data_IF_940355669978
#
_entry.id   IF_940355669978
#
_cell.length_a   1.000
_cell.length_b   1.000
_cell.length_c   1.000
_cell.angle_alpha   90.00
_cell.angle_beta   90.00
_cell.angle_gamma   90.00
#
_symmetry.space_group_name_H-M   'P 1'
#
loop_
_entity.id
_entity.type
_entity.pdbx_description
1 polymer ?
#
# COMPACT_ATOMS: atom_id res chain seq x y z
N UNK A 1 11.90 13.78 -73.63
CA UNK A 1 10.71 13.00 -74.19
C UNK A 1 10.51 12.88 -73.33
N UNK A 2 8.83 13.22 -72.60
CA UNK A 2 8.30 13.30 -71.88
C UNK A 2 7.10 12.61 -72.55
N UNK A 3 6.22 11.98 -71.55
CA UNK A 3 4.91 10.91 -71.19
C UNK A 3 5.05 10.10 -69.39
N UNK A 4 4.17 11.11 -68.89
CA UNK A 4 2.64 11.22 -69.03
C UNK A 4 1.63 10.01 -68.61
N UNK A 5 1.47 9.43 -67.91
CA UNK A 5 0.11 8.73 -67.71
C UNK A 5 -0.02 9.27 -65.68
N UNK A 6 -1.64 8.75 -65.42
CA UNK A 6 -2.37 9.70 -64.92
C UNK A 6 -2.96 9.18 -63.36
N UNK A 7 -3.00 10.11 -62.70
CA UNK A 7 -3.97 10.18 -61.42
C UNK A 7 -5.26 9.65 -61.73
N UNK A 8 -5.92 8.24 -60.94
CA UNK A 8 -7.24 8.27 -60.20
C UNK A 8 -7.60 8.86 -58.68
N UNK A 9 -8.57 9.13 -59.07
CA UNK A 9 -9.01 9.70 -57.70
C UNK A 9 -10.37 9.31 -58.09
N UNK A 10 -11.30 9.05 -56.33
CA UNK A 10 -12.66 8.98 -56.42
C UNK A 10 -12.89 7.18 -55.97
N UNK A 11 -13.76 7.62 -54.52
CA UNK A 11 -15.16 7.77 -54.44
C UNK A 11 -14.83 7.70 -53.38
N UNK A 12 -15.10 8.55 -52.27
CA UNK A 12 -15.84 8.66 -50.60
C UNK A 12 -17.08 8.31 -51.14
N UNK A 13 -17.48 7.50 -49.98
CA UNK A 13 -18.72 7.00 -50.08
C UNK A 13 -19.53 6.99 -48.25
N UNK A 14 -20.00 7.83 -47.63
CA UNK A 14 -20.55 7.92 -46.59
C UNK A 14 -21.88 6.99 -46.59
N UNK A 15 -22.07 5.82 -45.51
CA UNK A 15 -23.78 5.42 -45.61
C UNK A 15 -24.14 5.91 -44.00
N UNK A 16 -25.33 7.15 -44.70
CA UNK A 16 -25.95 7.75 -43.19
C UNK A 16 -27.56 7.40 -44.16
N UNK A 17 -28.08 7.01 -43.27
CA UNK A 17 -29.40 6.98 -43.22
C UNK A 17 -30.26 5.76 -42.07
N UNK A 18 -30.77 6.00 -40.45
CA UNK A 18 -31.39 7.00 -40.73
C UNK A 18 -32.68 6.02 -40.10
N UNK A 19 -33.12 6.11 -39.19
CA UNK A 19 -34.81 5.76 -38.65
C UNK A 19 -35.10 5.68 -37.41
N UNK A 20 -35.93 6.87 -37.19
CA UNK A 20 -36.41 7.82 -36.16
C UNK A 20 -37.66 6.74 -35.45
N UNK A 21 -37.46 6.50 -34.31
CA UNK A 21 -38.77 6.28 -33.50
C UNK A 21 -38.82 6.64 -32.12
N UNK A 22 -39.52 7.72 -31.78
CA UNK A 22 -39.85 8.55 -30.91
C UNK A 22 -40.45 8.27 -28.91
N UNK A 23 -40.48 9.03 -28.38
CA UNK A 23 -40.39 8.77 -26.95
C UNK A 23 -41.74 8.19 -26.10
N UNK A 24 -41.63 7.90 -25.13
CA UNK A 24 -42.92 7.22 -24.25
C UNK A 24 -42.12 7.63 -22.67
N UNK A 25 -42.91 8.73 -22.07
CA UNK A 25 -43.11 9.29 -20.46
C UNK A 25 -44.27 8.53 -20.01
N UNK A 26 -44.26 7.81 -18.95
CA UNK A 26 -44.37 8.51 -17.57
C UNK A 26 -44.31 7.20 -16.59
N UNK A 27 -43.85 7.78 -15.44
CA UNK A 27 -44.45 8.06 -14.43
C UNK A 27 -43.46 8.22 -13.35
N UNK A 28 -43.31 9.40 -12.48
CA UNK A 28 -43.83 9.72 -11.11
C UNK A 28 -43.52 9.42 -10.43
N UNK A 29 -42.78 9.28 -9.15
CA UNK A 29 -43.04 9.36 -7.70
C UNK A 29 -41.74 9.63 -7.32
N UNK A 30 -41.78 11.01 -6.78
CA UNK A 30 -40.82 11.66 -5.80
C UNK A 30 -42.20 11.78 -4.72
N UNK A 31 -41.85 11.76 -3.80
CA UNK A 31 -42.45 12.50 -2.77
C UNK A 31 -41.99 12.14 -0.92
N UNK A 32 -41.44 13.27 -0.50
CA UNK A 32 -40.69 14.08 0.94
C UNK A 32 -41.61 12.65 1.75
N UNK A 33 -41.63 12.65 3.01
CA UNK A 33 -41.40 13.41 3.87
C UNK A 33 -40.90 12.67 5.33
N UNK A 34 -40.20 13.50 5.92
CA UNK A 34 -39.91 13.36 7.35
C UNK A 34 -41.30 12.94 8.45
N UNK A 35 -40.89 11.97 9.21
CA UNK A 35 -41.57 12.12 10.79
C UNK A 35 -40.86 11.24 11.74
N UNK A 36 -40.98 11.96 13.25
CA UNK A 36 -40.54 11.12 14.11
C UNK A 36 -41.47 10.07 14.98
N UNK A 37 -41.07 8.92 15.44
CA UNK A 37 -42.06 8.45 16.26
C UNK A 37 -41.22 7.60 17.19
N UNK A 38 -41.16 7.81 18.05
CA UNK A 38 -40.61 6.98 19.57
C UNK A 38 -41.81 5.86 20.47
N UNK A 39 -41.51 4.90 20.92
CA UNK A 39 -42.19 4.12 21.83
C UNK A 39 -41.44 3.33 22.22
N UNK A 40 -41.02 3.33 23.77
CA UNK A 40 -41.06 2.23 24.54
C UNK A 40 -40.27 1.28 24.94
N UNK A 41 -39.27 0.65 25.77
CA UNK A 41 -39.70 1.05 27.26
C UNK A 41 -38.59 0.43 27.73
N UNK A 42 -38.11 1.35 29.11
CA UNK A 42 -38.68 1.00 30.41
C UNK A 42 -37.90 -0.25 31.47
N UNK A 43 -36.84 0.47 32.13
CA UNK A 43 -37.33 1.28 33.55
C UNK A 43 -36.07 1.30 34.36
N UNK A 44 -35.75 2.82 35.09
CA UNK A 44 -35.16 2.90 36.39
C UNK A 44 -33.92 2.48 36.81
N UNK A 45 -33.11 3.60 37.54
CA UNK A 45 -33.59 4.83 38.70
C UNK A 45 -32.61 5.10 39.27
N UNK A 46 -32.38 6.57 39.46
CA UNK A 46 -31.93 7.43 40.55
C UNK A 46 -30.36 7.76 40.74
N UNK A 47 -30.65 9.16 40.34
CA UNK A 47 -29.54 10.35 41.24
C UNK A 47 -28.63 9.48 42.12
N UNK A 48 -27.26 10.66 41.98
CA UNK A 48 -27.15 11.56 43.28
C UNK A 48 -26.03 11.36 44.40
N UNK A 49 -24.95 11.57 44.39
CA UNK A 49 -24.22 12.50 45.17
C UNK A 49 -23.83 12.56 46.62
N UNK A 50 -23.22 11.91 47.70
CA UNK A 50 -22.50 12.04 48.94
C UNK A 50 -21.58 10.92 49.20
N UNK A 51 -20.98 11.68 49.91
CA UNK A 51 -19.80 11.05 50.50
C UNK A 51 -19.93 10.95 52.35
N UNK A 52 -18.98 9.27 52.63
CA UNK A 52 -18.73 9.10 53.71
C UNK A 52 -17.80 7.93 53.60
N UNK A 53 -16.66 7.69 53.62
CA UNK A 53 -15.46 6.95 54.98
C UNK A 53 -15.95 5.32 55.74
N UNK A 54 -15.24 4.65 55.56
CA UNK A 54 -14.91 3.95 56.15
C UNK A 54 -13.91 2.80 55.92
N UNK A 55 -12.61 2.48 57.00
CA UNK A 55 -10.98 2.29 56.49
C UNK A 55 -11.84 0.08 56.48
N UNK A 56 -10.71 -0.13 55.10
CA UNK A 56 -10.04 -1.75 55.97
C UNK A 56 -8.56 -1.86 55.27
N UNK A 57 -7.66 -1.21 56.07
CA UNK A 57 -6.41 -1.78 55.61
C UNK A 57 -6.10 -3.43 55.86
N UNK A 58 -5.19 -3.58 54.59
CA UNK A 58 -3.86 -4.30 54.39
C UNK A 58 -3.52 -4.02 53.74
N UNK A 59 -1.72 -4.09 54.26
CA UNK A 59 -0.49 -3.96 54.01
C UNK A 59 0.08 -4.53 53.07
N UNK A 60 0.39 -3.85 51.57
CA UNK A 60 1.68 -4.48 50.82
C UNK A 60 2.84 -3.12 50.88
N UNK A 61 3.91 -3.31 51.15
CA UNK A 61 4.95 -2.55 51.21
C UNK A 61 5.44 -2.09 49.87
N UNK A 62 4.94 -0.89 49.69
CA UNK A 62 5.59 -0.09 48.38
C UNK A 62 6.86 0.25 48.60
N UNK A 63 7.89 0.12 47.43
CA UNK A 63 9.09 0.36 47.35
C UNK A 63 9.31 1.49 46.67
N UNK A 64 9.71 2.44 47.66
CA UNK A 64 9.71 3.83 47.75
C UNK A 64 11.22 4.27 47.54
N UNK A 65 11.56 3.82 45.59
CA UNK A 65 12.88 4.19 45.39
C UNK A 65 12.68 5.96 45.30
N UNK A 66 13.51 6.59 45.93
CA UNK A 66 14.14 7.70 46.57
C UNK A 66 13.53 8.75 45.38
N UNK A 67 12.53 9.77 45.45
CA UNK A 67 12.41 11.30 44.48
C UNK A 67 14.10 12.25 45.44
N UNK A 68 14.69 12.41 44.17
CA UNK A 68 16.02 12.80 43.99
C UNK A 68 17.33 13.29 42.77
N UNK A 69 16.17 13.56 42.12
CA UNK A 69 16.74 14.76 41.21
C UNK A 69 16.25 15.07 40.17
N UNK A 70 15.30 16.32 39.69
CA UNK A 70 14.97 16.97 39.05
C UNK A 70 16.45 18.01 38.70
N UNK A 71 17.07 17.03 37.78
CA UNK A 71 18.40 18.20 36.59
C UNK A 71 18.05 17.52 35.53
N UNK A 72 17.24 18.15 34.32
CA UNK A 72 18.38 18.42 32.72
C UNK A 72 18.96 17.15 32.35
N UNK A 73 17.99 15.98 31.83
CA UNK A 73 18.40 15.28 30.66
C UNK A 73 17.79 15.48 29.29
N UNK A 74 17.73 17.32 28.72
CA UNK A 74 17.89 17.34 27.43
C UNK A 74 19.19 17.22 27.37
N UNK A 75 19.79 15.62 26.88
CA UNK A 75 20.91 15.40 26.24
C UNK A 75 20.90 14.62 25.28
N UNK A 76 20.84 15.37 24.73
CA UNK A 76 21.22 15.31 22.92
C UNK A 76 20.54 13.87 22.33
N UNK A 77 19.22 14.25 21.84
CA UNK A 77 18.77 13.85 20.44
C UNK A 77 20.24 14.70 19.40
N UNK A 78 21.29 13.47 19.06
CA UNK A 78 22.18 13.53 18.06
C UNK A 78 21.48 13.64 17.00
N UNK A 79 21.38 15.05 16.75
CA UNK A 79 21.12 14.95 15.01
C UNK A 79 22.24 13.61 14.06
N UNK A 80 21.30 12.89 13.88
CA UNK A 80 22.24 12.44 12.68
C UNK A 80 22.04 13.08 11.55
N UNK A 81 23.24 12.83 11.32
CA UNK A 81 23.77 13.51 9.68
C UNK A 81 23.49 12.43 8.70
N UNK A 82 21.96 12.68 8.30
CA UNK A 82 21.77 11.86 7.15
C UNK A 82 22.83 12.27 6.44
N UNK A 83 23.59 11.96 5.92
CA UNK A 83 24.49 12.19 4.71
C UNK A 83 23.40 11.45 3.33
N UNK A 84 23.53 12.35 2.49
CA UNK A 84 23.01 12.84 1.71
C UNK A 84 22.61 11.56 0.76
N UNK A 85 22.31 10.42 0.49
CA UNK A 85 22.66 9.61 -0.49
C UNK A 85 22.63 9.51 -1.87
N UNK A 86 23.58 8.88 -2.07
CA UNK A 86 23.29 9.12 -3.84
C UNK A 86 22.37 8.31 -4.69
N UNK A 87 21.38 9.12 -5.15
CA UNK A 87 20.20 8.31 -5.80
C UNK A 87 20.52 8.43 -7.23
N UNK A 88 20.08 6.90 -7.27
CA UNK A 88 19.88 5.81 -8.35
C UNK A 88 18.76 6.24 -9.40
N UNK A 89 17.46 6.95 -8.78
CA UNK A 89 16.43 6.89 -9.07
C UNK A 89 16.37 7.64 -10.49
N UNK A 90 15.42 7.08 -11.87
CA UNK A 90 15.19 7.96 -13.01
C UNK A 90 13.92 7.83 -13.12
N UNK A 91 13.64 9.24 -13.51
CA UNK A 91 12.29 9.53 -14.14
C UNK A 91 12.18 9.77 -15.13
N UNK A 92 10.97 9.36 -15.81
CA UNK A 92 11.14 9.59 -16.97
C UNK A 92 10.69 10.42 -18.10
N UNK A 93 10.30 10.77 -18.92
CA UNK A 93 10.56 11.60 -19.99
C UNK A 93 8.95 12.49 -19.39
N UNK A 94 8.27 10.93 -19.28
CA UNK A 94 6.85 11.80 -19.02
C UNK A 94 6.53 12.42 -17.46
N UNK A 95 7.00 12.31 -16.81
CA UNK A 95 7.54 12.55 -15.30
C UNK A 95 7.21 11.45 -14.23
N UNK A 96 6.77 10.37 -14.75
CA UNK A 96 6.77 8.72 -14.27
C UNK A 96 8.38 8.71 -13.39
N UNK A 97 7.90 8.84 -12.10
CA UNK A 97 9.26 7.81 -11.15
C UNK A 97 8.95 6.35 -11.55
N UNK A 98 10.12 5.86 -11.99
CA UNK A 98 10.79 4.00 -12.22
C UNK A 98 11.31 3.68 -11.02
N UNK A 99 10.41 2.19 -10.73
CA UNK A 99 11.11 1.29 -9.47
C UNK A 99 10.73 -0.11 -9.66
N UNK A 100 12.19 -0.56 -9.74
CA UNK A 100 12.03 -2.28 -9.58
C UNK A 100 12.43 -2.74 -7.95
N UNK A 101 11.70 -3.88 -8.36
CA UNK A 101 11.82 -4.65 -6.93
C UNK A 101 11.78 -6.23 -7.16
N UNK A 102 12.43 -6.76 -6.09
CA UNK A 102 12.69 -8.68 -6.35
C UNK A 102 12.94 -9.13 -5.26
N UNK A 103 12.08 -10.12 -4.97
CA UNK A 103 12.15 -11.04 -3.53
C UNK A 103 11.93 -12.55 -4.33
N UNK A 104 12.27 -13.47 -3.71
CA UNK A 104 12.46 -14.51 -4.23
C UNK A 104 12.86 -15.25 -5.53
N UNK A 105 12.01 -15.30 -6.69
CA UNK A 105 11.95 -15.26 -7.75
C UNK A 105 10.73 -14.18 -8.39
N UNK A 106 10.54 -13.42 -7.57
CA UNK A 106 9.24 -11.97 -8.21
C UNK A 106 10.10 -11.55 -9.05
N UNK A 107 9.87 -10.72 -9.92
CA UNK A 107 10.35 -9.30 -10.13
C UNK A 107 8.67 -8.74 -10.51
N UNK A 108 9.29 -7.35 -10.01
CA UNK A 108 8.05 -6.20 -9.89
C UNK A 108 8.51 -4.87 -10.40
N UNK A 109 8.14 -4.18 -11.67
CA UNK A 109 8.35 -2.88 -11.90
C UNK A 109 7.36 -2.08 -11.94
N UNK A 110 7.68 -1.02 -11.19
CA UNK A 110 6.65 -0.23 -10.56
C UNK A 110 7.20 1.36 -11.46
N UNK A 111 5.94 1.78 -11.27
CA UNK A 111 5.72 3.17 -12.16
C UNK A 111 4.78 4.02 -11.49
N UNK A 112 5.27 5.19 -10.87
CA UNK A 112 4.74 6.06 -10.23
C UNK A 112 4.54 7.33 -10.78
N UNK A 113 3.52 8.03 -10.87
CA UNK A 113 2.89 9.10 -11.14
C UNK A 113 1.79 9.83 -9.78
N UNK A 114 1.89 11.24 -10.13
CA UNK A 114 0.57 12.00 -9.42
C UNK A 114 -0.37 12.03 -10.04
N UNK A 115 -1.69 11.65 -9.27
CA UNK A 115 -2.65 11.02 -10.34
C UNK A 115 -4.04 11.44 -9.08
N UNK A 116 -4.52 10.54 -9.03
CA UNK A 116 -6.15 10.33 -8.29
C UNK A 116 -5.76 8.85 -7.24
N UNK A 117 -4.83 8.35 -6.74
CA UNK A 117 -4.67 7.20 -5.91
C UNK A 117 -5.45 5.58 -6.45
N UNK A 118 -4.85 5.80 -7.77
CA UNK A 118 -5.47 4.41 -9.04
C UNK A 118 -4.56 3.05 -8.25
N UNK A 119 -4.73 2.39 -8.17
CA UNK A 119 -3.94 1.31 -7.74
C UNK A 119 -4.14 0.25 -8.65
N UNK A 120 -2.64 -0.22 -9.56
CA UNK A 120 -3.39 -1.25 -10.95
C UNK A 120 -2.32 -2.17 -11.08
N UNK A 121 -2.60 -3.72 -10.66
CA UNK A 121 -1.27 -4.89 -11.12
C UNK A 121 -1.82 -5.45 -11.93
N UNK A 122 -1.01 -5.82 -12.92
CA UNK A 122 -1.22 -6.62 -14.15
C UNK A 122 -2.35 -6.21 -15.01
N UNK A 123 -3.12 -4.84 -14.63
CA UNK A 123 -3.99 -5.02 -15.62
C UNK A 123 -5.35 -4.89 -14.38
N UNK A 124 -5.48 -5.45 -13.51
CA UNK A 124 -6.00 -5.82 -12.47
C UNK A 124 -6.38 -4.58 -11.16
N UNK A 125 -7.62 -4.79 -10.61
CA UNK A 125 -7.57 -3.70 -9.27
C UNK A 125 -6.59 -4.18 -8.10
N UNK A 126 -6.13 -4.27 -7.58
CA UNK A 126 -5.14 -4.49 -6.03
C UNK A 126 -5.90 -5.26 -5.35
N UNK A 127 -7.63 -4.69 -4.97
CA UNK A 127 -8.13 -5.57 -4.21
C UNK A 127 -8.39 -7.61 -4.82
N UNK A 128 -8.36 -7.18 -5.87
CA UNK A 128 -8.43 -8.45 -6.98
C UNK A 128 -7.50 -9.55 -7.42
N UNK A 129 -6.22 -8.58 -7.34
CA UNK A 129 -5.16 -9.51 -7.67
C UNK A 129 -4.64 -9.61 -6.18
N UNK A 130 -4.44 -8.91 -5.15
CA UNK A 130 -3.99 -9.58 -4.09
C UNK A 130 -4.92 -9.96 -2.63
N UNK A 131 -6.19 -11.37 -2.83
CA UNK A 131 -6.72 -11.78 -2.65
C UNK A 131 -6.96 -11.53 -0.01
N UNK A 132 -6.15 -11.56 -0.04
CA UNK A 132 -5.42 -11.08 1.26
C UNK A 132 -5.27 -10.12 1.68
N UNK A 133 -5.69 -9.96 3.03
CA UNK A 133 -5.62 -8.51 3.14
C UNK A 133 -4.43 -7.46 4.04
N UNK A 134 -3.91 -8.74 4.48
CA UNK A 134 -2.22 -8.59 4.85
C UNK A 134 -1.20 -8.46 3.72
N UNK A 135 -1.05 -8.93 2.63
CA UNK A 135 -0.52 -8.47 1.08
C UNK A 135 -1.19 -7.39 0.81
N UNK A 136 -2.38 -6.46 0.74
CA UNK A 136 -3.33 -5.17 0.66
C UNK A 136 -2.50 -4.17 1.47
N UNK A 137 -2.35 -4.32 2.72
CA UNK A 137 -1.71 -3.26 3.68
C UNK A 137 -0.29 -3.62 3.46
N UNK A 138 0.19 -4.50 3.24
CA UNK A 138 2.15 -5.00 2.94
C UNK A 138 2.49 -3.79 2.20
N UNK A 139 1.36 -3.58 1.05
CA UNK A 139 1.87 -2.91 -0.13
C UNK A 139 1.53 -1.38 -0.15
N UNK A 140 0.72 -1.16 0.29
CA UNK A 140 0.48 0.47 0.91
C UNK A 140 1.57 1.14 1.88
N UNK A 141 1.50 -0.05 2.87
CA UNK A 141 3.04 0.44 3.42
C UNK A 141 3.97 1.78 3.75
N UNK A 142 4.79 1.48 2.55
CA UNK A 142 5.24 2.35 1.75
C UNK A 142 4.57 3.90 1.52
N UNK A 143 3.51 3.87 0.82
CA UNK A 143 2.90 4.91 1.10
C UNK A 143 1.90 5.87 1.86
N UNK A 144 1.73 4.96 2.62
CA UNK A 144 1.06 5.55 3.91
C UNK A 144 2.45 5.73 4.92
N UNK A 145 3.38 5.51 5.09
CA UNK A 145 4.13 6.05 5.44
C UNK A 145 5.44 7.02 4.89
N UNK A 146 5.07 7.71 3.75
CA UNK A 146 5.28 8.93 3.11
C UNK A 146 4.05 10.11 2.92
N UNK A 147 2.64 9.57 3.56
CA UNK A 147 2.07 10.64 3.35
C UNK A 147 0.90 10.67 1.70
N UNK A 148 1.62 9.93 1.30
CA UNK A 148 1.27 9.80 -0.13
C UNK A 148 -0.33 9.45 -0.81
N UNK A 149 -0.90 8.85 0.42
CA UNK A 149 -1.93 8.89 -0.22
C UNK A 149 -3.26 9.28 -0.55
N UNK A 150 -3.37 8.30 -2.12
CA UNK A 150 -4.42 9.30 -2.62
C UNK A 150 -3.93 10.59 -3.74
N UNK A 151 -2.85 10.38 -3.63
CA UNK A 151 -2.05 11.85 -4.44
C UNK A 151 -1.38 10.99 -5.32
N UNK A 152 -1.16 9.76 -5.25
CA UNK A 152 -0.22 9.13 -6.68
C UNK A 152 -0.64 7.69 -7.18
N UNK A 153 -0.81 7.60 -8.56
CA UNK A 153 -1.41 6.85 -9.23
C UNK A 153 -0.24 5.87 -9.28
N UNK A 154 -0.57 4.27 -9.32
CA UNK A 154 0.82 3.15 -9.19
C UNK A 154 0.21 1.99 -10.26
N UNK A 155 0.99 2.05 -11.27
CA UNK A 155 1.00 1.16 -12.00
C UNK A 155 2.02 -0.39 -11.66
N UNK A 156 1.77 -1.57 -11.79
CA UNK A 156 2.51 -2.70 -11.08
C UNK A 156 2.62 -3.37 -12.29
N UNK A 157 3.50 -4.22 -12.71
CA UNK A 157 3.50 -5.14 -13.61
C UNK A 157 4.65 -5.99 -13.04
N UNK A 158 4.30 -7.52 -12.31
CA UNK A 158 4.84 -8.26 -11.53
C UNK A 158 4.61 -9.45 -12.14
N UNK A 159 6.28 -10.15 -12.21
CA UNK A 159 6.41 -11.51 -13.16
C UNK A 159 6.83 -12.40 -12.28
N UNK A 160 7.01 -13.88 -12.04
CA UNK A 160 7.22 -15.05 -11.40
C UNK A 160 7.07 -15.31 -9.70
N UNK A 161 7.37 -15.90 -9.09
CA UNK A 161 7.03 -16.39 -7.98
C UNK A 161 5.71 -16.91 -7.60
N UNK A 162 5.20 -16.45 -6.40
CA UNK A 162 3.96 -16.48 -5.88
C UNK A 162 3.59 -15.62 -5.11
N UNK A 163 1.79 -15.06 -4.61
CA UNK A 163 1.69 -13.87 -4.51
C UNK A 163 2.54 -13.49 -3.42
N UNK A 164 2.73 -14.01 -2.34
CA UNK A 164 3.72 -13.24 -1.41
C UNK A 164 5.42 -12.75 -1.44
N UNK A 165 5.67 -13.67 -2.36
CA UNK A 165 6.92 -12.87 -3.01
C UNK A 165 6.79 -12.18 -3.91
N UNK A 166 5.52 -11.98 -5.00
CA UNK A 166 4.87 -10.39 -5.58
C UNK A 166 4.74 -9.61 -4.54
N UNK A 167 3.90 -9.77 -3.29
CA UNK A 167 3.87 -8.71 -2.47
C UNK A 167 5.41 -7.76 -2.00
N UNK A 168 6.05 -8.68 -1.70
CA UNK A 168 7.33 -8.00 -0.78
C UNK A 168 8.19 -7.25 -2.20
N UNK A 169 7.97 -8.22 -3.21
CA UNK A 169 8.71 -7.38 -4.75
C UNK A 169 8.07 -6.01 -4.55
N UNK A 170 6.92 -6.05 -5.19
CA UNK A 170 6.07 -4.45 -5.43
C UNK A 170 6.40 -3.48 -4.21
N UNK A 171 6.81 -3.84 -2.63
CA UNK A 171 6.70 -2.88 -1.81
C UNK A 171 7.92 -2.31 -2.22
N UNK A 172 9.18 -3.12 -2.25
CA UNK A 172 10.84 -2.59 -2.91
C UNK A 172 10.78 -1.38 -4.32
N UNK A 173 9.50 -1.93 -4.81
CA UNK A 173 9.61 -1.33 -6.01
C UNK A 173 8.90 -0.20 -5.90
N UNK A 174 7.74 0.09 -4.92
CA UNK A 174 7.15 1.36 -4.48
C UNK A 174 8.28 2.59 -3.77
N UNK A 175 8.78 1.86 -3.21
CA UNK A 175 9.73 2.56 -2.04
C UNK A 175 10.58 3.11 -2.99
N UNK A 176 11.87 2.48 -3.92
CA UNK A 176 12.68 2.88 -4.88
C UNK A 176 11.80 4.16 -5.93
N UNK A 177 10.42 3.69 -6.19
CA UNK A 177 9.98 4.73 -7.22
C UNK A 177 9.72 5.89 -6.48
N UNK A 178 9.04 5.99 -5.13
CA UNK A 178 9.14 7.12 -4.24
C UNK A 178 10.15 8.01 -3.52
N UNK A 179 11.13 7.07 -4.03
CA UNK A 179 13.04 7.56 -3.61
C UNK A 179 13.13 8.81 -5.00
N UNK A 180 12.90 8.50 -5.74
CA UNK A 180 13.27 8.62 -7.15
C UNK A 180 12.35 9.89 -7.81
N UNK A 181 10.79 9.90 -7.16
CA UNK A 181 10.35 10.98 -7.17
C UNK A 181 10.99 12.21 -6.41
N UNK A 182 10.93 12.14 -4.64
CA UNK A 182 11.31 13.00 -4.01
C UNK A 182 12.72 12.28 -3.35
N UNK A 183 13.81 13.06 -2.82
CA UNK A 183 14.94 12.67 -2.33
C UNK A 183 14.53 12.72 -1.05
N UNK A 184 13.80 13.77 -0.49
CA UNK A 184 13.32 13.91 0.86
C UNK A 184 13.07 12.87 1.81
N UNK A 185 12.18 11.53 0.92
CA UNK A 185 11.42 10.28 1.63
C UNK A 185 12.21 9.58 1.78
N UNK A 186 13.69 9.69 1.29
CA UNK A 186 14.88 8.52 1.85
C UNK A 186 14.45 7.99 3.28
N UNK A 187 14.91 9.35 4.01
CA UNK A 187 14.75 8.86 5.49
C UNK A 187 13.69 8.07 5.93
N UNK A 188 12.62 8.56 5.93
CA UNK A 188 11.13 7.88 6.49
C UNK A 188 11.82 6.29 5.89
N UNK A 189 11.67 6.15 4.26
CA UNK A 189 11.36 4.71 3.74
C UNK A 189 12.82 3.80 4.26
N UNK A 190 13.81 4.54 4.74
CA UNK A 190 14.96 3.61 5.20
C UNK A 190 14.56 3.30 6.64
N UNK A 191 13.72 4.07 7.40
CA UNK A 191 13.76 3.99 8.71
C UNK A 191 12.70 2.87 9.13
N UNK A 192 11.87 2.83 8.02
CA UNK A 192 10.59 1.89 8.21
C UNK A 192 10.93 0.68 7.25
N UNK A 193 12.48 0.69 6.99
CA UNK A 193 13.07 -0.90 6.12
C UNK A 193 12.01 -1.35 4.76
N UNK A 194 11.84 -0.22 3.79
CA UNK A 194 11.18 -0.71 2.71
C UNK A 194 12.07 -0.56 1.95
N UNK A 195 13.63 -0.13 1.97
CA UNK A 195 14.68 -0.05 0.80
C UNK A 195 15.37 -1.54 1.27
N UNK A 196 15.52 -1.79 1.72
CA UNK A 196 16.15 -3.33 2.07
C UNK A 196 15.77 -4.27 1.44
N UNK A 197 16.76 -4.91 0.27
CA UNK A 197 16.17 -5.82 -0.21
C UNK A 197 16.58 -7.36 0.72
N UNK A 198 14.82 -8.22 0.75
CA UNK A 198 15.04 -9.48 1.05
C UNK A 198 15.66 -10.42 0.43
N UNK A 199 16.96 -10.68 0.75
CA UNK A 199 18.08 -11.60 0.01
C UNK A 199 17.70 -12.96 0.28
N UNK A 200 16.68 -13.14 1.13
CA UNK A 200 15.88 -14.89 1.75
C UNK A 200 15.69 -15.82 0.18
N UNK A 201 16.55 -16.68 -0.05
CA UNK A 201 16.55 -17.12 -1.66
C UNK A 201 16.05 -18.95 -1.19
N UNK A 202 15.25 -19.94 -1.93
CA UNK A 202 15.44 -20.97 -1.48
C UNK A 202 16.87 -21.93 -1.74
N UNK A 203 17.05 -22.52 -0.13
CA UNK A 203 18.03 -23.17 -0.86
C UNK A 203 17.74 -24.60 -1.64
N UNK A 204 19.10 -24.74 -2.57
CA UNK A 204 18.90 -26.00 -3.37
C UNK A 204 19.16 -27.33 -2.11
N UNK A 205 18.39 -28.90 -3.30
CA UNK A 205 18.40 -29.85 -1.89
C UNK A 205 20.12 -30.44 -2.90
N UNK A 206 20.75 -30.87 -1.28
CA UNK A 206 21.95 -30.98 -1.48
C UNK A 206 21.67 -32.57 -1.04
N UNK A 207 22.79 -33.23 -2.02
CA UNK A 207 23.37 -34.99 -2.28
C UNK A 207 23.12 -35.48 -0.82
N UNK A 208 22.42 -36.62 -0.90
CA UNK A 208 22.08 -37.24 0.57
C UNK A 208 20.98 -36.87 1.93
N UNK A 209 20.70 -35.61 1.19
CA UNK A 209 19.64 -35.38 2.13
C UNK A 209 18.48 -35.42 1.44
N UNK A 210 17.37 -35.36 2.34
CA UNK A 210 15.87 -35.90 1.78
C UNK A 210 15.17 -34.21 1.60
N UNK A 211 15.93 -33.14 1.98
CA UNK A 211 15.28 -31.55 1.49
C UNK A 211 16.85 -30.82 1.37
N UNK A 212 16.45 -29.39 1.58
CA UNK A 212 17.84 -28.62 1.80
C UNK A 212 18.40 -29.17 2.86
N UNK A 213 18.10 -28.94 4.43
CA UNK A 213 18.92 -29.98 5.64
C UNK A 213 18.06 -31.11 6.36
N UNK A 214 17.07 -31.52 5.58
CA UNK A 214 16.49 -32.58 6.37
C UNK A 214 17.05 -33.77 6.03
N UNK A 215 17.90 -34.62 7.22
CA UNK A 215 18.73 -35.60 6.67
C UNK A 215 17.57 -36.95 6.91
N UNK A 216 17.80 -38.37 6.72
CA UNK A 216 17.34 -39.23 6.89
C UNK A 216 17.67 -39.53 8.27
N UNK A 217 16.97 -40.49 8.53
CA UNK A 217 17.10 -41.33 10.20
C UNK A 217 18.30 -41.82 9.82
N UNK A 218 18.83 -41.45 11.58
CA UNK A 218 20.43 -42.30 11.58
C UNK A 218 20.23 -43.51 12.61
N UNK A 219 20.73 -45.08 11.88
CA UNK A 219 20.87 -45.68 12.69
C UNK A 219 22.51 -45.87 13.43
N UNK A 220 22.08 -45.43 14.37
CA UNK A 220 23.55 -45.70 15.66
C UNK A 220 23.86 -47.63 15.71
N UNK A 221 24.08 -48.22 15.18
CA UNK A 221 24.41 -49.69 15.55
C UNK A 221 25.54 -49.84 15.98
#
# INVERSE_FOLDING_TARGET
MSTDQPQEENENTPVEAGDQGAPLSSESTELHDSAEGNVEGVVASTDGETAETAETTEDVPQLTLGSGAESDESADIEEKEYVQPTIRGRIDKFGTAIGTGRRKTSVARVRVKDGNGKFTVNGREMKDFFCIERDQKMVMDPVVAVGEQGKIDIWVRVNGGGITGQTGAVVLGIARALQAKNESYHPTLAEGGFLTRDDRMVERKKYGLAKARKSFQFSKR
#
